data_IF_700604537098
#
_entry.id   IF_700604537098
#
_cell.length_a   1.000
_cell.length_b   1.000
_cell.length_c   1.000
_cell.angle_alpha   90.00
_cell.angle_beta   90.00
_cell.angle_gamma   90.00
#
_symmetry.space_group_name_H-M   'P 1'
#
loop_
_entity.id
_entity.type
_entity.pdbx_description
1 polymer ?
#
# COMPACT_ATOMS: atom_id res chain seq x y z
N UNK A 1 14.79 30.91 -1.15
CA UNK A 1 13.71 30.48 -0.76
C UNK A 1 13.64 29.16 0.08
N UNK A 2 12.77 30.08 1.35
CA UNK A 2 13.47 28.82 2.99
C UNK A 2 12.11 27.65 2.17
N UNK A 3 12.02 26.61 2.27
CA UNK A 3 10.77 25.38 2.37
C UNK A 3 10.87 25.25 3.72
N UNK A 4 9.35 25.02 3.77
CA UNK A 4 8.66 24.11 5.90
C UNK A 4 8.20 23.12 5.33
N UNK A 5 8.76 22.37 6.22
CA UNK A 5 7.97 21.14 6.57
C UNK A 5 6.97 20.88 8.02
N UNK A 6 5.42 20.62 7.43
CA UNK A 6 4.40 20.94 8.40
C UNK A 6 3.73 19.17 8.74
N UNK A 7 4.03 18.92 9.76
CA UNK A 7 3.83 17.69 10.42
C UNK A 7 3.23 17.90 11.49
N UNK A 8 1.25 17.45 11.49
CA UNK A 8 0.51 17.80 12.56
C UNK A 8 0.80 18.71 12.84
N UNK A 9 1.18 20.30 12.14
CA UNK A 9 0.88 21.52 12.83
C UNK A 9 2.24 21.85 13.26
N UNK A 10 3.09 20.43 13.26
CA UNK A 10 4.19 21.68 13.84
C UNK A 10 5.31 21.67 12.24
N UNK A 11 5.56 23.37 12.10
CA UNK A 11 6.39 23.04 11.01
C UNK A 11 7.44 23.88 11.63
N UNK A 12 8.38 23.29 10.53
CA UNK A 12 10.55 23.28 10.98
C UNK A 12 10.69 23.21 9.59
N UNK A 13 11.87 24.38 9.55
CA UNK A 13 12.71 24.58 8.23
C UNK A 13 13.37 23.25 7.37
N UNK A 14 12.83 22.78 6.20
CA UNK A 14 13.91 21.50 5.92
C UNK A 14 15.30 21.58 5.64
N UNK A 15 16.23 23.43 5.60
CA UNK A 15 17.61 23.23 5.66
C UNK A 15 18.34 22.62 6.61
N UNK A 16 17.59 22.20 7.72
CA UNK A 16 17.43 22.32 8.77
C UNK A 16 17.42 20.45 9.35
N UNK A 17 16.48 19.70 8.51
CA UNK A 17 16.26 18.66 8.38
C UNK A 17 17.14 17.57 8.05
N UNK A 18 16.76 16.05 8.15
CA UNK A 18 17.24 14.99 7.62
C UNK A 18 15.84 14.79 7.17
N UNK A 19 15.51 14.62 5.84
CA UNK A 19 14.30 14.34 5.03
C UNK A 19 14.54 12.98 4.18
N UNK A 20 13.53 11.92 4.45
CA UNK A 20 13.81 10.89 3.68
C UNK A 20 13.44 11.06 1.93
N UNK A 21 14.23 10.46 1.11
CA UNK A 21 14.20 11.42 0.06
C UNK A 21 12.57 10.26 -1.37
N UNK A 22 12.45 9.16 -0.77
CA UNK A 22 11.04 8.68 -1.02
C UNK A 22 10.07 9.24 -0.42
N UNK A 23 9.19 10.00 -0.95
CA UNK A 23 7.43 10.75 -0.41
C UNK A 23 6.66 9.62 -0.33
N UNK A 24 6.90 8.21 -0.94
CA UNK A 24 5.90 7.39 -1.29
C UNK A 24 4.78 7.74 0.58
N UNK A 25 5.55 7.58 1.08
CA UNK A 25 4.75 7.00 2.99
C UNK A 25 4.93 8.53 3.33
N UNK A 26 4.92 9.92 2.73
CA UNK A 26 5.13 11.15 3.14
C UNK A 26 3.71 11.48 4.67
N UNK A 27 2.60 10.78 4.39
CA UNK A 27 1.50 11.23 5.15
C UNK A 27 2.02 10.17 6.51
N UNK A 28 2.78 9.52 6.24
CA UNK A 28 2.95 8.66 7.80
C UNK A 28 4.70 9.37 8.33
N UNK A 29 5.09 10.49 7.95
CA UNK A 29 6.28 10.84 8.41
C UNK A 29 5.87 11.53 9.76
N UNK A 30 7.19 11.67 10.75
CA UNK A 30 7.51 12.22 11.54
C UNK A 30 8.54 12.72 12.08
N UNK A 31 8.86 13.94 12.87
CA UNK A 31 9.86 14.15 13.63
C UNK A 31 10.85 13.24 14.67
N UNK A 32 12.22 12.96 14.42
CA UNK A 32 12.57 12.95 15.56
C UNK A 32 14.17 13.48 15.92
N UNK A 33 13.67 14.16 16.90
CA UNK A 33 15.02 15.14 16.88
C UNK A 33 14.64 15.94 16.00
N UNK A 34 15.96 16.30 14.20
CA UNK A 34 16.27 16.89 13.58
C UNK A 34 16.39 16.05 12.38
N UNK A 35 15.56 14.88 12.36
CA UNK A 35 15.15 14.25 11.86
C UNK A 35 13.77 14.33 11.18
N UNK A 36 13.42 13.45 10.01
CA UNK A 36 12.51 13.15 9.61
C UNK A 36 12.15 11.72 9.21
N UNK A 37 11.24 10.79 10.15
CA UNK A 37 11.21 9.60 9.71
C UNK A 37 9.74 9.15 9.70
N UNK A 38 9.67 7.93 8.89
CA UNK A 38 8.56 6.91 8.19
C UNK A 38 7.85 6.27 9.73
N UNK A 39 6.89 6.49 10.35
CA UNK A 39 6.16 5.70 11.55
C UNK A 39 5.59 4.79 10.57
N UNK A 40 6.17 3.98 10.98
CA UNK A 40 5.78 2.23 9.66
C UNK A 40 4.15 1.87 10.43
N UNK A 41 3.82 2.25 11.73
CA UNK A 41 2.52 1.99 11.90
C UNK A 41 1.80 2.65 10.78
N UNK A 42 1.73 3.83 10.83
CA UNK A 42 0.85 4.30 9.40
C UNK A 42 1.39 4.49 8.09
N UNK A 43 2.76 4.02 8.01
CA UNK A 43 3.10 3.70 6.63
C UNK A 43 2.03 2.35 6.35
N UNK A 44 2.04 1.34 7.09
CA UNK A 44 1.13 0.21 6.59
C UNK A 44 -0.02 0.31 6.66
N UNK A 45 -1.16 1.38 7.22
CA UNK A 45 -2.24 1.72 7.13
C UNK A 45 -2.21 2.41 5.37
N UNK A 46 -1.24 3.24 5.14
CA UNK A 46 -1.55 4.18 3.65
C UNK A 46 -1.12 2.67 2.62
N UNK A 47 -0.65 2.00 2.88
CA UNK A 47 -0.25 0.86 1.76
C UNK A 47 -0.73 -0.03 1.29
N UNK A 48 -2.10 -0.05 2.82
CA UNK A 48 -3.16 -0.99 2.64
C UNK A 48 -4.35 0.00 1.98
N UNK A 49 -4.30 1.37 1.90
CA UNK A 49 -5.13 1.93 1.36
C UNK A 49 -4.50 1.99 -0.47
N UNK A 50 -3.53 2.29 -0.31
CA UNK A 50 -2.86 2.23 -1.67
C UNK A 50 -3.36 0.24 -2.54
N UNK A 51 -3.02 -0.52 -1.47
CA UNK A 51 -3.77 -2.15 -2.11
C UNK A 51 -5.08 -2.13 -2.54
N UNK A 52 -6.05 -1.14 -1.53
CA UNK A 52 -7.30 -1.88 -2.00
C UNK A 52 -7.84 -0.63 -3.33
N UNK A 53 -7.36 0.20 -3.42
CA UNK A 53 -7.37 1.41 -4.65
C UNK A 53 -6.73 0.71 -5.93
N UNK A 54 -5.49 -0.15 -5.87
CA UNK A 54 -5.57 -0.82 -7.43
C UNK A 54 -6.49 -2.29 -7.21
N UNK A 55 -6.79 -2.92 -6.30
CA UNK A 55 -7.29 -4.17 -6.58
C UNK A 55 -8.66 -4.27 -6.92
N UNK A 56 -9.29 -2.52 -7.25
CA UNK A 56 -10.93 -2.66 -7.62
C UNK A 56 -10.90 -2.84 -9.25
N UNK A 57 -9.92 -2.46 -9.58
CA UNK A 57 -9.25 -2.78 -11.36
C UNK A 57 -9.67 -4.67 -11.48
N UNK A 58 -8.46 -5.25 -10.90
CA UNK A 58 -8.50 -6.59 -10.77
C UNK A 58 -9.79 -7.13 -10.33
N UNK A 59 -10.28 -6.82 -9.32
CA UNK A 59 -12.07 -7.17 -8.76
C UNK A 59 -12.92 -7.23 -10.35
N UNK A 60 -12.98 -6.33 -10.61
CA UNK A 60 -13.81 -6.06 -11.60
C UNK A 60 -13.29 -6.89 -12.43
N UNK A 61 -12.44 -7.26 -13.75
CA UNK A 61 -12.19 -8.00 -13.98
C UNK A 61 -12.27 -9.30 -13.94
N UNK A 62 -11.74 -10.00 -12.89
CA UNK A 62 -12.72 -11.54 -12.09
C UNK A 62 -13.81 -11.41 -12.15
N UNK A 63 -14.60 -10.38 -11.86
CA UNK A 63 -16.32 -10.00 -11.49
C UNK A 63 -16.70 -10.48 -13.07
N UNK A 64 -16.09 -9.60 -14.22
CA UNK A 64 -16.66 -10.24 -15.67
C UNK A 64 -15.90 -12.18 -16.10
N UNK A 65 -14.93 -12.68 -15.47
CA UNK A 65 -14.13 -13.55 -15.96
C UNK A 65 -14.94 -14.64 -14.98
N UNK A 66 -15.58 -13.97 -14.24
CA UNK A 66 -17.19 -14.80 -13.45
C UNK A 66 -18.22 -15.10 -14.13
N UNK A 67 -19.02 -13.80 -14.47
CA UNK A 67 -20.12 -13.87 -15.86
C UNK A 67 -19.94 -14.85 -16.61
N UNK A 68 -18.50 -14.66 -17.67
CA UNK A 68 -18.26 -15.57 -18.71
C UNK A 68 -18.57 -16.51 -18.50
N UNK A 69 -18.00 -17.64 -17.65
CA UNK A 69 -17.47 -18.88 -16.63
C UNK A 69 -18.96 -19.31 -16.47
N UNK A 70 -19.76 -18.57 -15.76
CA UNK A 70 -21.11 -18.79 -15.98
C UNK A 70 -22.21 -19.20 -17.26
N UNK A 71 -21.59 -18.51 -17.87
CA UNK A 71 -22.59 -18.08 -19.11
C UNK A 71 -22.33 -19.37 -19.73
N UNK A 72 -20.67 -19.76 -20.07
CA UNK A 72 -20.06 -20.63 -20.55
C UNK A 72 -20.47 -22.00 -19.83
N UNK A 73 -21.19 -22.00 -18.79
CA UNK A 73 -20.83 -23.46 -18.25
C UNK A 73 -19.95 -24.05 -17.57
N UNK A 74 -19.09 -23.49 -17.23
CA UNK A 74 -17.51 -23.51 -17.19
C UNK A 74 -17.48 -23.68 -15.20
N UNK A 75 -16.52 -24.19 -14.50
CA UNK A 75 -16.35 -24.08 -13.22
C UNK A 75 -15.97 -22.79 -13.11
N UNK A 76 -16.13 -21.90 -12.03
CA UNK A 76 -15.91 -20.50 -11.39
C UNK A 76 -14.95 -20.71 -9.70
N UNK A 77 -14.53 -21.87 -9.68
CA UNK A 77 -14.31 -22.68 -8.18
C UNK A 77 -12.88 -21.68 -8.35
N UNK A 78 -11.94 -21.98 -9.14
CA UNK A 78 -10.66 -20.84 -9.83
C UNK A 78 -10.79 -19.37 -9.53
N UNK A 79 -11.44 -19.03 -10.00
CA UNK A 79 -11.90 -17.57 -10.16
C UNK A 79 -12.20 -17.08 -9.27
N UNK A 80 -13.26 -17.59 -8.09
CA UNK A 80 -13.24 -17.44 -6.63
C UNK A 80 -12.33 -17.67 -5.10
N UNK A 81 -11.82 -18.26 -6.10
CA UNK A 81 -10.31 -18.29 -5.08
C UNK A 81 -9.69 -17.36 -5.34
N UNK A 82 -8.86 -16.66 -7.17
CA UNK A 82 -8.31 -15.25 -6.86
C UNK A 82 -9.09 -14.08 -6.44
N UNK A 83 -10.26 -14.28 -6.42
CA UNK A 83 -11.25 -13.30 -5.94
C UNK A 83 -10.84 -12.99 -4.32
N UNK A 84 -10.97 -14.03 -3.55
CA UNK A 84 -11.02 -14.63 -2.31
C UNK A 84 -9.50 -14.00 -1.65
N UNK A 85 -8.34 -14.29 -2.39
CA UNK A 85 -7.08 -14.13 -2.54
C UNK A 85 -6.95 -12.36 -2.44
N UNK A 86 -7.48 -11.60 -2.84
CA UNK A 86 -7.75 -10.57 -3.00
C UNK A 86 -8.21 -9.43 -2.24
N UNK A 87 -9.05 -10.33 -1.56
CA UNK A 87 -10.22 -9.29 -0.54
C UNK A 87 -9.22 -9.59 0.68
N UNK A 88 -8.75 -10.33 0.67
CA UNK A 88 -7.40 -10.92 2.09
C UNK A 88 -5.90 -10.35 2.06
N UNK A 89 -5.58 -9.34 0.75
CA UNK A 89 -4.55 -9.19 0.28
C UNK A 89 -4.04 -8.06 1.56
N UNK A 90 -4.95 -7.40 2.13
CA UNK A 90 -4.29 -6.33 2.89
C UNK A 90 -4.09 -7.26 4.39
N UNK A 91 -4.16 -8.24 4.93
CA UNK A 91 -4.38 -9.02 5.90
C UNK A 91 -2.89 -9.99 5.77
N UNK A 92 -2.03 -9.59 4.12
CA UNK A 92 -1.19 -10.46 4.68
C UNK A 92 0.39 -10.00 5.33
N UNK A 93 0.40 -11.14 6.09
CA UNK A 93 1.94 -11.63 6.94
C UNK A 93 2.96 -10.24 6.70
N UNK A 94 3.25 -10.42 5.60
CA UNK A 94 4.40 -9.21 5.08
C UNK A 94 4.12 -8.41 4.96
N UNK A 95 2.87 -7.70 5.24
CA UNK A 95 2.87 -5.94 5.28
C UNK A 95 3.35 -5.64 6.67
N UNK A 96 2.34 -6.28 7.73
CA UNK A 96 2.93 -6.32 9.12
C UNK A 96 4.18 -6.53 9.21
N UNK A 97 5.11 -7.03 8.58
CA UNK A 97 6.58 -8.02 9.15
C UNK A 97 7.70 -6.82 8.39
N UNK A 98 6.78 -5.86 7.78
CA UNK A 98 7.92 -4.98 6.39
C UNK A 98 8.64 -4.11 7.85
N UNK A 99 9.48 -4.13 8.31
CA UNK A 99 10.17 -3.46 9.35
C UNK A 99 10.73 -1.79 8.39
N UNK A 100 11.21 -1.34 7.21
CA UNK A 100 11.83 -0.30 6.37
C UNK A 100 10.30 0.06 5.58
N UNK A 101 10.33 1.31 5.22
CA UNK A 101 9.56 1.81 4.21
C UNK A 101 9.55 1.12 2.80
N UNK A 102 11.06 0.83 2.17
CA UNK A 102 11.63 0.27 1.01
C UNK A 102 10.90 -1.06 0.95
N UNK A 103 10.98 -2.21 1.89
CA UNK A 103 10.49 -2.98 2.05
C UNK A 103 8.92 -3.12 2.38
N UNK A 104 8.13 -2.64 2.75
CA UNK A 104 6.75 -2.65 2.04
C UNK A 104 6.58 -1.84 1.13
N UNK A 105 7.04 -0.90 0.20
CA UNK A 105 7.06 -0.38 -1.15
C UNK A 105 7.12 -1.34 -2.19
N UNK A 106 7.91 -2.43 -1.78
CA UNK A 106 8.12 -3.62 -2.50
C UNK A 106 6.60 -4.54 -2.53
N UNK A 107 5.67 -4.21 -1.70
CA UNK A 107 5.21 -5.09 -1.54
C UNK A 107 3.89 -4.75 -1.70
N UNK A 108 3.82 -4.61 -3.62
CA UNK A 108 2.85 -4.59 -4.59
C UNK A 108 2.02 -5.60 -4.57
N UNK A 109 0.82 -5.34 -5.82
CA UNK A 109 -0.16 -6.18 -5.73
C UNK A 109 0.05 -7.46 -6.66
N UNK A 110 1.30 -7.20 -7.41
CA UNK A 110 1.72 -8.15 -8.25
C UNK A 110 2.61 -9.06 -7.29
N UNK A 111 3.74 -8.61 -6.83
CA UNK A 111 4.51 -9.54 -5.85
C UNK A 111 3.56 -10.20 -4.66
N UNK A 112 2.51 -9.50 -3.88
CA UNK A 112 1.74 -9.97 -2.79
C UNK A 112 0.98 -11.28 -3.58
N UNK A 113 0.73 -11.19 -4.95
CA UNK A 113 0.00 -12.14 -5.55
C UNK A 113 0.64 -13.22 -6.30
N UNK A 114 2.05 -13.10 -5.98
CA UNK A 114 3.08 -13.84 -6.93
C UNK A 114 3.01 -14.26 -8.03
N UNK A 115 2.84 -12.88 -8.85
CA UNK A 115 2.38 -12.40 -10.49
C UNK A 115 3.95 -12.36 -10.93
#
# INVERSE_FOLDING_TARGET
MTTYININGDVREASSLTVPTDRTFRGAWQFNGDAVEVDMAAARNIHKDNLRAVRVARMEALDVEFMQALEAGNSTSAIATKKQTLRDITDDSRIASASTPDALKALDLATLLGE
#
